data_IF_833061005526
#
_entry.id   IF_833061005526
#
_cell.length_a   1.000
_cell.length_b   1.000
_cell.length_c   1.000
_cell.angle_alpha   90.00
_cell.angle_beta   90.00
_cell.angle_gamma   90.00
#
_symmetry.space_group_name_H-M   'P 1'
#
loop_
_entity.id
_entity.type
_entity.pdbx_description
1 polymer ?
#
# COMPACT_ATOMS: atom_id res chain seq x y z
N UNK A 1 3.89 32.09 17.72
CA UNK A 1 2.23 32.22 16.54
C UNK A 1 1.99 31.18 17.04
N UNK A 2 0.63 30.60 17.95
CA UNK A 2 0.08 29.02 18.48
C UNK A 2 -0.70 29.15 17.45
N UNK A 3 -1.53 28.25 16.52
CA UNK A 3 -2.41 28.08 15.77
C UNK A 3 -3.78 27.69 16.89
N UNK A 4 -4.64 28.08 17.40
CA UNK A 4 -5.52 27.77 18.14
C UNK A 4 -6.30 27.18 17.41
N UNK A 5 -6.83 25.78 17.46
CA UNK A 5 -7.30 24.94 16.96
C UNK A 5 -9.19 25.56 17.59
N UNK A 6 -9.84 25.59 16.53
CA UNK A 6 -11.49 26.09 17.20
C UNK A 6 -12.29 24.78 17.01
N UNK A 7 -12.61 24.26 18.05
CA UNK A 7 -12.95 23.14 18.00
C UNK A 7 -15.40 23.98 18.22
N UNK A 8 -15.58 23.41 16.96
CA UNK A 8 -16.70 23.56 16.77
C UNK A 8 -17.95 22.78 16.66
N UNK A 9 -17.74 22.18 18.16
CA UNK A 9 -19.17 20.90 18.99
C UNK A 9 -19.77 22.20 19.84
N UNK A 10 -20.94 22.63 19.34
CA UNK A 10 -21.85 23.26 19.54
C UNK A 10 -22.93 22.21 20.43
N UNK A 11 -22.96 21.76 21.38
CA UNK A 11 -24.43 21.28 22.45
C UNK A 11 -25.09 22.43 21.96
N UNK A 12 -26.40 22.17 21.19
CA UNK A 12 -27.90 23.66 21.11
C UNK A 12 -28.15 23.73 22.24
N UNK A 13 -27.84 23.77 23.73
CA UNK A 13 -28.41 23.91 24.55
C UNK A 13 -27.55 25.14 25.37
N UNK A 14 -26.24 25.75 24.72
CA UNK A 14 -26.00 26.80 25.52
C UNK A 14 -26.25 28.47 25.51
N UNK A 15 -26.83 29.08 26.13
CA UNK A 15 -27.61 30.74 26.02
C UNK A 15 -25.98 31.13 25.34
N UNK A 16 -25.99 32.03 24.75
CA UNK A 16 -25.00 32.89 23.87
C UNK A 16 -24.23 34.19 24.83
N UNK A 17 -23.16 33.79 25.52
CA UNK A 17 -22.11 34.30 26.29
C UNK A 17 -22.27 36.41 26.13
N UNK A 18 -21.99 36.56 24.77
CA UNK A 18 -21.64 37.76 24.27
C UNK A 18 -21.98 37.51 22.59
N UNK A 19 -21.98 38.74 22.00
CA UNK A 19 -22.28 38.98 20.36
C UNK A 19 -20.94 38.09 19.54
N UNK A 20 -20.01 37.87 20.17
CA UNK A 20 -18.63 37.33 19.35
C UNK A 20 -18.20 36.46 20.68
N UNK A 21 -18.62 35.40 21.05
CA UNK A 21 -17.96 34.68 22.16
C UNK A 21 -16.54 34.13 21.24
N UNK A 22 -15.30 34.69 22.01
CA UNK A 22 -13.99 33.59 21.71
C UNK A 22 -13.57 33.04 23.01
N UNK A 23 -13.89 31.61 22.05
CA UNK A 23 -13.86 30.17 23.61
C UNK A 23 -12.64 29.49 23.44
N UNK A 24 -11.67 29.80 24.63
CA UNK A 24 -10.47 29.12 24.70
C UNK A 24 -10.48 27.58 25.86
N UNK A 25 -9.92 27.39 25.88
CA UNK A 25 -9.24 26.34 26.72
C UNK A 25 -8.25 26.34 27.53
N UNK A 26 -8.34 26.59 29.17
CA UNK A 26 -7.91 27.43 29.84
C UNK A 26 -6.39 25.64 30.33
N UNK A 27 -5.76 26.09 30.81
CA UNK A 27 -4.39 25.26 31.14
C UNK A 27 -5.67 24.25 32.44
N UNK A 28 -6.59 24.62 33.10
CA UNK A 28 -7.10 23.70 34.04
C UNK A 28 -8.37 22.74 33.15
N UNK A 29 -8.63 22.98 31.81
CA UNK A 29 -9.11 22.06 30.71
C UNK A 29 -10.67 22.35 31.11
N UNK A 30 -10.86 23.67 31.82
CA UNK A 30 -12.06 24.60 31.24
C UNK A 30 -12.37 25.40 30.56
N UNK A 31 -13.73 25.63 29.61
CA UNK A 31 -14.16 26.19 28.12
C UNK A 31 -14.12 27.27 28.81
N UNK A 32 -13.76 28.48 28.48
CA UNK A 32 -14.11 30.03 29.05
C UNK A 32 -14.02 30.79 27.90
N UNK A 33 -14.94 32.47 27.64
CA UNK A 33 -14.81 32.71 26.95
C UNK A 33 -14.16 34.26 27.28
N UNK A 34 -12.80 34.23 25.90
CA UNK A 34 -11.93 35.16 26.72
C UNK A 34 -12.64 36.76 26.40
N UNK A 35 -13.61 36.77 25.55
CA UNK A 35 -14.32 38.32 25.92
C UNK A 35 -15.24 38.71 26.92
N UNK A 36 -15.56 37.92 27.74
CA UNK A 36 -17.05 37.86 28.69
C UNK A 36 -16.11 36.98 30.27
N UNK A 37 -15.84 36.19 30.05
CA UNK A 37 -14.87 35.05 31.35
C UNK A 37 -15.71 34.24 31.35
N UNK A 38 -17.00 34.03 31.02
CA UNK A 38 -18.68 33.14 31.46
C UNK A 38 -17.64 31.61 30.98
N UNK A 39 -17.69 30.77 32.17
CA UNK A 39 -17.00 29.04 31.94
C UNK A 39 -18.32 28.65 31.58
N UNK A 40 -18.02 27.74 29.99
CA UNK A 40 -19.46 26.56 30.05
C UNK A 40 -19.34 25.47 30.73
N UNK A 41 -17.98 25.00 31.17
CA UNK A 41 -17.79 23.87 31.69
C UNK A 41 -16.73 23.56 31.81
N UNK A 42 -16.05 22.16 32.07
CA UNK A 42 -14.70 21.26 31.71
C UNK A 42 -15.18 20.92 30.19
N UNK A 43 -13.80 21.32 29.23
CA UNK A 43 -13.66 20.62 27.85
C UNK A 43 -13.40 19.05 28.73
N UNK A 44 -14.67 17.75 28.12
CA UNK A 44 -14.03 17.00 28.29
C UNK A 44 -13.25 16.57 27.09
N UNK A 45 -11.48 16.43 27.41
CA UNK A 45 -10.77 15.78 26.27
C UNK A 45 -10.91 15.09 26.10
N UNK A 46 -11.67 14.51 24.98
CA UNK A 46 -11.88 13.25 23.91
C UNK A 46 -10.28 12.66 24.00
N UNK A 47 -9.97 12.73 24.81
CA UNK A 47 -8.81 11.95 24.46
C UNK A 47 -8.49 10.76 25.15
N UNK A 48 -8.80 9.71 24.09
CA UNK A 48 -8.36 8.38 24.72
C UNK A 48 -6.99 8.09 25.71
N UNK A 49 -7.40 7.24 26.81
CA UNK A 49 -6.04 7.22 27.52
C UNK A 49 -5.27 6.51 26.65
N UNK A 50 -4.42 7.72 26.61
CA UNK A 50 -3.05 7.27 26.33
C UNK A 50 -2.31 6.26 26.46
N UNK A 51 -1.50 5.77 25.58
CA UNK A 51 -0.16 4.67 26.28
C UNK A 51 0.90 5.21 26.33
N UNK A 52 1.69 5.43 27.13
CA UNK A 52 2.98 6.49 26.91
C UNK A 52 4.20 5.33 27.18
N UNK A 53 3.93 4.02 27.31
CA UNK A 53 4.92 3.38 27.65
C UNK A 53 4.43 1.98 26.49
N UNK A 54 6.07 1.13 25.56
CA UNK A 54 5.54 -0.06 25.02
C UNK A 54 4.84 -1.15 25.81
N UNK A 55 5.33 -1.37 26.54
CA UNK A 55 4.44 -2.31 28.21
C UNK A 55 3.08 -2.08 28.02
N UNK A 56 2.72 -0.67 28.52
CA UNK A 56 0.98 -0.28 28.53
C UNK A 56 0.75 -0.43 27.29
N UNK A 57 1.00 -0.28 26.75
CA UNK A 57 0.61 -0.19 24.85
C UNK A 57 0.52 -2.38 24.95
N UNK A 58 1.12 -3.26 24.94
CA UNK A 58 1.18 -4.34 24.98
C UNK A 58 0.20 -4.98 26.21
N UNK A 59 0.16 -4.39 27.55
CA UNK A 59 -0.90 -4.83 28.33
C UNK A 59 -2.46 -4.23 28.18
N UNK A 60 -2.67 -3.13 27.60
CA UNK A 60 -3.50 -2.95 27.15
C UNK A 60 -4.13 -3.36 25.30
N UNK A 61 -3.84 -3.96 24.64
CA UNK A 61 -3.77 -4.41 23.22
C UNK A 61 -4.57 -5.91 23.73
N UNK A 62 -4.95 -6.69 24.82
CA UNK A 62 -5.22 -7.38 25.26
C UNK A 62 -6.81 -7.07 26.16
N UNK A 63 -7.31 -6.10 26.93
CA UNK A 63 -8.25 -5.49 27.27
C UNK A 63 -9.01 -4.72 26.94
N UNK A 64 -8.26 -3.95 25.96
CA UNK A 64 -8.99 -2.81 24.93
C UNK A 64 -10.11 -3.35 23.66
N UNK A 65 -11.16 -3.02 23.64
CA UNK A 65 -11.47 -2.97 22.26
C UNK A 65 -10.50 -2.93 20.92
N UNK A 66 -10.35 -3.56 20.41
CA UNK A 66 -9.72 -2.95 18.73
C UNK A 66 -10.80 -2.64 17.88
N UNK A 67 -10.93 -1.57 17.66
CA UNK A 67 -11.98 -0.76 16.34
C UNK A 67 -11.27 -1.32 15.26
N UNK A 68 -12.04 -2.34 14.93
CA UNK A 68 -11.63 -2.81 13.18
C UNK A 68 -12.34 -2.51 11.94
N UNK A 69 -12.18 -1.70 10.99
CA UNK A 69 -12.94 -1.50 10.09
C UNK A 69 -13.58 -1.86 9.39
N UNK A 70 -13.08 -3.21 9.14
CA UNK A 70 -13.67 -4.17 8.79
C UNK A 70 -13.40 -6.03 9.13
N UNK A 71 -14.09 -6.98 8.94
CA UNK A 71 -14.28 -8.14 9.23
C UNK A 71 -15.34 -8.03 10.15
N UNK A 72 -15.09 -10.01 10.84
CA UNK A 72 -15.98 -9.90 12.11
C UNK A 72 -16.08 -9.11 13.53
N UNK A 73 -16.70 -8.48 13.88
CA UNK A 73 -16.99 -7.23 15.13
C UNK A 73 -16.58 -8.29 16.32
N UNK A 74 -16.67 -9.57 16.74
CA UNK A 74 -15.81 -10.37 17.50
C UNK A 74 -15.99 -11.45 16.78
N UNK A 75 -14.59 -12.26 17.40
CA UNK A 75 -13.87 -13.53 16.68
C UNK A 75 -13.91 -14.23 18.03
N UNK A 76 -14.90 -15.44 17.90
CA UNK A 76 -14.88 -16.43 19.12
C UNK A 76 -13.96 -17.66 18.89
N UNK A 77 -12.80 -17.55 18.84
CA UNK A 77 -11.70 -18.35 18.88
C UNK A 77 -11.94 -19.55 19.30
N UNK A 78 -11.66 -21.20 18.63
CA UNK A 78 -11.75 -22.28 18.98
C UNK A 78 -10.99 -22.46 20.18
N UNK A 79 -10.70 -22.08 21.24
CA UNK A 79 -9.52 -22.35 22.30
C UNK A 79 -10.37 -23.08 22.77
N UNK A 80 -9.77 -24.52 23.82
CA UNK A 80 -10.50 -25.35 24.50
C UNK A 80 -9.90 -25.00 25.97
N UNK A 81 -9.70 -24.06 26.22
CA UNK A 81 -9.37 -23.31 27.91
C UNK A 81 -9.32 -22.31 28.19
N UNK A 82 -9.89 -22.12 29.31
CA UNK A 82 -10.70 -20.79 29.85
C UNK A 82 -9.85 -20.03 30.40
N UNK A 83 -10.14 -18.53 30.32
CA UNK A 83 -8.69 -17.93 30.44
C UNK A 83 -7.86 -17.54 31.93
N UNK A 84 -8.51 -19.03 33.04
CA UNK A 84 -7.65 -19.64 34.24
C UNK A 84 -6.80 -20.66 33.59
N UNK A 85 -6.79 -21.23 32.62
CA UNK A 85 -6.54 -22.34 32.08
C UNK A 85 -6.64 -23.17 31.84
N UNK A 86 -7.75 -23.72 32.83
CA UNK A 86 -8.60 -25.11 32.52
C UNK A 86 -9.22 -25.30 31.22
N UNK A 87 -9.32 -26.62 31.13
CA UNK A 87 -10.05 -27.33 30.02
C UNK A 87 -11.30 -27.07 30.09
N UNK A 88 -12.08 -26.68 28.94
CA UNK A 88 -13.91 -26.46 28.81
C UNK A 88 -14.14 -27.74 28.75
N UNK A 89 -14.95 -28.53 29.70
CA UNK A 89 -15.80 -29.11 29.17
C UNK A 89 -16.41 -29.64 27.76
N UNK A 90 -16.46 -30.90 27.37
CA UNK A 90 -17.14 -30.94 26.47
C UNK A 90 -18.19 -30.16 25.25
N UNK A 91 -19.01 -30.18 26.44
CA UNK A 91 -20.83 -29.54 26.46
C UNK A 91 -20.30 -28.56 26.07
N UNK A 92 -19.84 -27.06 26.78
CA UNK A 92 -19.20 -25.67 26.32
C UNK A 92 -18.43 -26.12 25.22
N UNK A 93 -17.45 -26.48 24.69
CA UNK A 93 -16.63 -26.56 23.49
C UNK A 93 -17.66 -26.94 22.31
N UNK A 94 -18.68 -27.78 22.83
CA UNK A 94 -19.61 -27.56 21.45
C UNK A 94 -20.59 -26.45 21.58
N UNK A 95 -20.92 -25.76 22.17
CA UNK A 95 -21.50 -24.64 22.74
C UNK A 95 -20.50 -23.37 21.82
N UNK A 96 -19.49 -23.19 22.25
CA UNK A 96 -18.92 -21.93 21.54
C UNK A 96 -18.30 -22.27 20.27
N UNK A 97 -18.75 -23.71 19.94
CA UNK A 97 -18.39 -24.10 18.23
C UNK A 97 -19.56 -23.70 17.25
N UNK A 98 -20.92 -23.79 17.79
CA UNK A 98 -22.06 -23.58 17.40
C UNK A 98 -21.86 -21.90 17.33
N UNK A 99 -21.37 -21.05 18.99
CA UNK A 99 -21.59 -19.68 18.50
C UNK A 99 -20.98 -19.07 17.58
N UNK A 100 -19.52 -19.73 17.70
CA UNK A 100 -18.49 -19.26 16.35
C UNK A 100 -19.05 -19.46 15.27
N UNK A 101 -19.45 -20.61 14.35
CA UNK A 101 -20.31 -21.08 13.48
C UNK A 101 -21.36 -19.75 13.02
N UNK A 102 -22.46 -19.74 14.26
CA UNK A 102 -23.11 -18.34 14.26
C UNK A 102 -22.54 -17.07 13.87
N UNK A 103 -21.43 -16.72 14.74
CA UNK A 103 -20.95 -15.49 14.60
C UNK A 103 -20.41 -15.04 13.06
N UNK A 104 -19.93 -16.15 12.54
CA UNK A 104 -19.41 -16.10 11.19
C UNK A 104 -20.37 -15.99 10.08
N UNK A 105 -21.69 -16.81 9.98
CA UNK A 105 -22.92 -16.39 9.61
C UNK A 105 -23.46 -14.85 9.24
N UNK A 106 -23.46 -14.10 10.18
CA UNK A 106 -23.59 -12.77 10.51
C UNK A 106 -22.64 -11.82 9.48
N UNK A 107 -21.28 -12.09 9.60
CA UNK A 107 -20.20 -11.46 8.67
C UNK A 107 -20.80 -11.15 7.29
N UNK A 108 -20.79 -10.33 6.46
CA UNK A 108 -21.19 -9.98 4.97
C UNK A 108 -20.01 -10.39 4.22
N UNK A 109 -20.42 -10.91 2.78
CA UNK A 109 -19.42 -11.09 1.83
C UNK A 109 -18.48 -10.60 1.54
N UNK A 110 -18.36 -9.18 1.26
CA UNK A 110 -17.70 -8.39 1.79
C UNK A 110 -16.46 -8.43 2.64
N UNK A 111 -17.28 -8.49 3.56
CA UNK A 111 -16.54 -8.29 4.88
C UNK A 111 -15.28 -9.14 5.00
N UNK A 112 -16.34 -10.84 4.76
CA UNK A 112 -15.02 -11.78 4.49
C UNK A 112 -14.00 -11.84 3.35
N UNK A 113 -14.53 -11.10 2.49
CA UNK A 113 -13.36 -10.90 1.36
C UNK A 113 -12.08 -9.76 1.87
N UNK A 114 -12.70 -8.86 2.38
CA UNK A 114 -11.65 -8.21 2.91
C UNK A 114 -10.34 -9.05 4.13
N UNK A 115 -11.43 -9.56 5.16
CA UNK A 115 -10.92 -10.92 6.02
C UNK A 115 -9.55 -11.71 5.59
N UNK A 116 -9.88 -12.07 4.06
CA UNK A 116 -9.16 -12.94 3.68
C UNK A 116 -7.44 -12.09 2.62
N UNK A 117 -8.32 -11.29 2.28
CA UNK A 117 -7.23 -10.50 1.21
C UNK A 117 -6.11 -9.52 1.74
N UNK A 118 -6.43 -8.89 3.24
CA UNK A 118 -5.60 -8.20 4.08
C UNK A 118 -4.23 -8.65 4.49
N UNK A 119 -4.67 -10.11 5.10
CA UNK A 119 -3.34 -10.07 5.41
C UNK A 119 -2.51 -10.69 4.13
N UNK A 120 -3.19 -11.63 3.53
CA UNK A 120 -2.33 -11.69 1.94
C UNK A 120 -1.71 -10.27 1.31
N UNK A 121 -2.39 -9.17 1.33
CA UNK A 121 -1.96 -7.91 0.65
C UNK A 121 -0.16 -7.80 1.82
N UNK A 122 -0.70 -7.58 3.29
CA UNK A 122 0.41 -7.45 3.87
C UNK A 122 1.62 -8.29 3.91
N UNK A 123 1.25 -9.76 3.72
CA UNK A 123 2.09 -10.61 3.62
C UNK A 123 3.19 -10.52 2.43
N UNK A 124 2.22 -10.13 1.51
CA UNK A 124 3.23 -9.47 -0.09
C UNK A 124 4.35 -8.23 -0.05
N UNK A 125 3.99 -7.18 0.61
CA UNK A 125 4.15 -6.07 1.00
C UNK A 125 5.74 -6.61 1.79
N UNK A 126 5.41 -7.10 2.92
CA UNK A 126 6.27 -7.62 3.84
C UNK A 126 7.63 -8.19 3.20
N UNK A 127 7.36 -8.87 1.98
CA UNK A 127 8.38 -10.05 1.53
C UNK A 127 8.88 -9.59 0.75
N UNK A 128 8.12 -8.31 -0.06
CA UNK A 128 9.09 -7.10 -1.14
C UNK A 128 9.48 -6.04 -0.56
N UNK A 129 9.19 -5.72 0.44
CA UNK A 129 9.76 -4.46 1.32
C UNK A 129 9.46 -3.44 0.85
N UNK A 130 7.89 -3.50 0.79
CA UNK A 130 7.29 -2.32 0.12
C UNK A 130 6.83 -1.34 1.48
N UNK A 131 7.19 0.29 1.42
CA UNK A 131 6.88 0.54 2.37
C UNK A 131 5.15 1.05 2.48
N UNK A 132 5.16 1.35 3.73
CA UNK A 132 3.22 1.07 4.19
C UNK A 132 2.35 1.77 3.24
N UNK A 133 2.77 3.17 3.23
CA UNK A 133 2.23 4.21 2.22
C UNK A 133 1.79 3.62 1.19
N UNK A 134 2.36 3.04 0.28
CA UNK A 134 2.20 1.95 -1.32
C UNK A 134 1.07 0.91 -1.12
N UNK A 135 1.08 0.41 0.88
CA UNK A 135 0.42 -0.93 0.85
C UNK A 135 -0.98 -0.46 1.31
N UNK A 136 -1.02 0.90 1.72
CA UNK A 136 -2.64 1.54 2.01
C UNK A 136 -3.05 2.08 0.52
N UNK A 137 -2.29 2.36 -0.19
CA UNK A 137 -2.75 2.86 -1.13
C UNK A 137 -3.38 1.67 -2.25
N UNK A 138 -2.56 0.69 -2.16
CA UNK A 138 -2.80 -1.21 -2.77
C UNK A 138 -4.23 -1.35 -2.19
N UNK A 139 -4.76 -1.04 -0.69
CA UNK A 139 -5.59 -1.27 -0.32
C UNK A 139 -6.67 -0.63 -0.59
N UNK A 140 -7.24 0.62 -0.48
CA UNK A 140 -7.65 1.59 -1.07
C UNK A 140 -8.19 1.42 -2.68
N UNK A 141 -7.40 0.60 -3.44
CA UNK A 141 -7.46 0.21 -4.89
C UNK A 141 -8.52 -1.37 -4.49
N UNK A 142 -7.65 -2.05 -3.75
CA UNK A 142 -8.45 -3.12 -3.49
C UNK A 142 -9.94 -3.06 -2.57
N UNK A 143 -9.78 -2.18 -2.20
CA UNK A 143 -11.36 -1.84 -1.40
C UNK A 143 -12.48 -1.88 -2.47
N UNK A 144 -12.18 -0.57 -3.57
CA UNK A 144 -13.00 -0.46 -4.66
C UNK A 144 -13.38 -2.07 -5.52
N UNK A 145 -12.38 -2.29 -5.88
CA UNK A 145 -12.42 -3.93 -6.39
C UNK A 145 -13.74 -4.82 -5.94
N UNK A 146 -13.16 -4.71 -4.60
CA UNK A 146 -14.57 -5.91 -4.13
C UNK A 146 -15.58 -5.04 -3.98
N UNK A 147 -16.10 -3.64 -3.59
CA UNK A 147 -17.24 -3.24 -3.62
C UNK A 147 -18.04 -3.23 -4.92
N UNK A 148 -16.59 -3.33 -6.05
CA UNK A 148 -17.72 -3.05 -7.57
C UNK A 148 -17.82 -4.40 -7.53
N UNK A 149 -17.58 -5.69 -6.78
CA UNK A 149 -18.04 -7.40 -7.21
C UNK A 149 -17.24 -8.09 -7.81
N UNK A 150 -16.02 -7.27 -8.62
CA UNK A 150 -14.99 -7.65 -9.61
C UNK A 150 -14.18 -9.03 -8.94
N UNK A 151 -14.12 -8.78 -8.05
CA UNK A 151 -13.65 -10.60 -7.21
C UNK A 151 -14.80 -11.74 -7.51
N UNK A 152 -15.58 -11.25 -7.77
CA UNK A 152 -16.60 -12.85 -7.62
C UNK A 152 -16.35 -13.63 -8.84
N UNK A 153 -16.41 -14.71 -8.66
CA UNK A 153 -15.93 -15.75 -9.50
C UNK A 153 -14.31 -15.99 -10.18
N UNK A 154 -13.59 -15.25 -9.36
CA UNK A 154 -12.37 -14.65 -9.82
C UNK A 154 -11.15 -14.97 -8.79
N UNK A 155 -10.18 -15.09 -8.75
CA UNK A 155 -9.26 -14.94 -7.39
C UNK A 155 -8.84 -14.21 -7.03
N UNK A 156 -8.94 -14.41 -5.83
CA UNK A 156 -8.91 -12.66 -4.87
C UNK A 156 -7.04 -12.37 -5.06
N UNK A 157 -6.59 -13.65 -4.98
CA UNK A 157 -4.55 -13.54 -4.85
C UNK A 157 -4.18 -12.85 -6.01
N UNK A 158 -4.94 -13.06 -7.44
CA UNK A 158 -4.87 -12.23 -8.17
C UNK A 158 -5.12 -10.76 -8.32
N UNK A 159 -5.99 -10.15 -7.73
CA UNK A 159 -6.47 -9.08 -7.38
C UNK A 159 -5.96 -8.03 -6.17
N UNK A 160 -5.55 -9.03 -5.52
CA UNK A 160 -4.31 -8.42 -4.12
C UNK A 160 -3.18 -7.96 -5.05
N UNK A 161 -2.59 -8.82 -5.83
CA UNK A 161 -1.02 -8.70 -6.26
C UNK A 161 -1.58 -7.60 -7.20
N UNK A 162 -2.36 -7.71 -8.17
CA UNK A 162 -2.56 -6.96 -9.01
C UNK A 162 -2.95 -5.57 -8.62
N UNK A 163 -3.73 -5.34 -7.29
CA UNK A 163 -3.59 -3.88 -6.65
C UNK A 163 -2.63 -3.45 -6.11
N UNK A 164 -1.63 -4.20 -5.37
CA UNK A 164 -0.41 -4.01 -4.96
C UNK A 164 0.98 -3.06 -6.30
N UNK A 165 0.51 -4.14 -7.03
CA UNK A 165 1.60 -3.74 -8.29
C UNK A 165 0.52 -2.39 -8.81
N UNK A 166 -0.64 -2.19 -9.37
CA UNK A 166 -1.02 -0.88 -9.33
C UNK A 166 -0.41 0.23 -8.75
N UNK A 167 -0.80 0.57 -7.39
CA UNK A 167 -0.07 0.87 -6.10
C UNK A 167 1.59 1.69 -6.39
N UNK A 168 2.32 0.64 -6.66
CA UNK A 168 3.34 0.63 -7.03
C UNK A 168 3.89 1.56 -8.36
N UNK A 169 3.02 1.56 -9.29
CA UNK A 169 2.60 1.87 -10.44
C UNK A 169 2.48 3.45 -10.24
N UNK A 170 1.57 3.87 -9.45
CA UNK A 170 1.21 5.47 -8.76
C UNK A 170 2.09 5.80 -8.16
N UNK A 171 2.75 5.25 -6.89
CA UNK A 171 4.17 5.86 -6.46
C UNK A 171 5.19 6.03 -7.25
N UNK A 172 5.15 5.24 -8.23
CA UNK A 172 6.37 4.91 -9.36
C UNK A 172 7.77 4.09 -8.91
N UNK A 173 7.71 3.12 -7.78
CA UNK A 173 8.48 2.63 -7.49
C UNK A 173 8.70 1.31 -8.38
N UNK A 174 9.96 0.97 -8.31
CA UNK A 174 11.11 0.48 -9.77
C UNK A 174 10.73 -0.84 -9.58
N UNK A 175 9.54 -1.59 -9.92
CA UNK A 175 9.65 -3.08 -8.99
C UNK A 175 8.50 -3.45 -10.66
N UNK A 176 9.14 -4.71 -10.92
CA UNK A 176 8.93 -5.44 -11.98
C UNK A 176 7.31 -6.35 -11.78
N UNK A 177 6.65 -6.46 -12.71
CA UNK A 177 5.25 -7.56 -12.34
C UNK A 177 5.80 -8.56 -12.04
N UNK A 178 6.78 -9.52 -12.97
CA UNK A 178 7.34 -10.40 -13.18
C UNK A 178 7.57 -10.93 -11.60
N UNK A 179 8.66 -9.97 -10.71
CA UNK A 179 9.06 -9.93 -9.59
C UNK A 179 7.93 -10.46 -8.47
N UNK A 180 6.90 -9.74 -8.68
CA UNK A 180 5.67 -9.67 -7.64
C UNK A 180 4.87 -10.95 -8.12
N UNK A 181 4.40 -11.29 -9.26
CA UNK A 181 4.04 -12.67 -9.58
C UNK A 181 4.64 -13.72 -8.81
N UNK A 182 6.11 -14.04 -9.21
CA UNK A 182 7.01 -14.64 -8.64
C UNK A 182 6.64 -14.70 -7.24
N UNK A 183 6.45 -13.73 -5.81
CA UNK A 183 6.69 -14.01 -4.79
C UNK A 183 5.66 -14.37 -4.53
N UNK A 184 4.31 -14.25 -5.44
CA UNK A 184 2.62 -14.36 -5.03
C UNK A 184 2.75 -16.09 -5.42
N UNK A 185 3.21 -16.46 -6.24
CA UNK A 185 3.32 -17.85 -6.99
C UNK A 185 1.64 -17.84 -7.53
N UNK A 186 1.40 -16.68 -8.25
CA UNK A 186 0.83 -16.48 -9.59
C UNK A 186 1.21 -16.77 -10.83
N UNK A 187 -0.34 -17.25 -11.55
CA UNK A 187 0.67 -17.14 -13.15
C UNK A 187 0.48 -15.50 -13.60
N UNK A 188 1.25 -15.22 -14.10
CA UNK A 188 1.42 -13.75 -14.54
C UNK A 188 -0.37 -13.08 -15.50
N UNK A 189 -0.24 -14.04 -16.06
CA UNK A 189 -1.55 -13.81 -17.36
C UNK A 189 -3.11 -13.46 -16.57
N UNK A 190 -2.97 -14.32 -15.39
CA UNK A 190 -4.07 -13.87 -14.64
C UNK A 190 -3.50 -12.86 -13.66
N UNK A 191 -2.61 -12.11 -13.50
CA UNK A 191 -2.49 -11.16 -12.47
C UNK A 191 -2.67 -9.68 -13.91
N UNK A 192 -2.55 -9.90 -15.13
CA UNK A 192 -2.79 -9.01 -16.07
C UNK A 192 -3.70 -8.68 -16.44
N UNK A 193 -5.15 -9.86 -16.61
CA UNK A 193 -6.35 -9.61 -16.46
C UNK A 193 -7.06 -8.81 -15.53
N UNK A 194 -6.93 -9.58 -14.06
CA UNK A 194 -6.67 -9.07 -12.98
C UNK A 194 -6.49 -7.17 -12.88
N UNK A 195 -5.56 -6.91 -13.48
CA UNK A 195 -4.64 -5.68 -13.61
C UNK A 195 -5.65 -4.70 -14.69
N UNK A 196 -5.75 -5.15 -16.07
CA UNK A 196 -6.30 -4.60 -16.54
C UNK A 196 -7.76 -4.19 -16.88
N UNK A 197 -8.36 -4.95 -15.64
CA UNK A 197 -10.15 -5.00 -15.00
C UNK A 197 -9.72 -3.46 -14.02
N UNK A 198 -8.97 -3.27 -13.17
CA UNK A 198 -8.89 -2.42 -12.26
C UNK A 198 -8.15 -1.04 -12.61
N UNK A 199 -7.42 -1.25 -13.97
CA UNK A 199 -7.14 -0.19 -14.84
C UNK A 199 -8.64 0.43 -15.75
N UNK A 200 -9.58 -0.64 -15.78
CA UNK A 200 -10.41 -0.29 -16.41
C UNK A 200 -12.14 0.57 -15.97
N UNK A 201 -12.15 -0.31 -14.30
CA UNK A 201 -12.98 -0.22 -13.53
C UNK A 201 -13.14 0.55 -12.74
N UNK A 202 -12.00 0.41 -11.57
CA UNK A 202 -11.53 0.93 -10.41
C UNK A 202 -11.06 2.71 -10.89
N UNK A 203 -9.83 2.69 -11.77
CA UNK A 203 -9.36 4.19 -11.42
C UNK A 203 -10.18 5.34 -12.06
N UNK A 204 -10.99 5.13 -13.11
CA UNK A 204 -12.06 6.14 -13.36
C UNK A 204 -13.09 6.65 -11.95
N UNK A 205 -13.39 5.79 -11.37
CA UNK A 205 -13.59 5.88 -10.06
C UNK A 205 -12.93 6.86 -8.89
N UNK A 206 -11.97 6.35 -8.69
CA UNK A 206 -10.72 6.63 -7.90
C UNK A 206 -9.75 8.50 -8.65
N UNK A 207 -10.16 8.42 -9.64
CA UNK A 207 -9.33 9.45 -10.40
C UNK A 207 -7.91 9.51 -10.34
N UNK A 208 -7.53 8.13 -10.16
CA UNK A 208 -6.07 7.53 -9.86
C UNK A 208 -5.29 8.17 -11.59
N UNK A 209 -4.31 8.21 -12.07
CA UNK A 209 -3.41 8.46 -13.38
C UNK A 209 -2.75 6.88 -12.99
N UNK A 210 -3.07 6.20 -13.28
CA UNK A 210 -1.59 5.23 -14.20
C UNK A 210 -1.23 5.77 -15.56
N UNK A 211 0.68 5.24 -14.80
CA UNK A 211 1.88 6.11 -15.46
C UNK A 211 2.21 4.81 -16.25
N UNK A 212 2.79 4.38 -17.01
CA UNK A 212 4.05 3.59 -17.73
C UNK A 212 4.90 3.61 -16.77
N UNK A 213 5.93 2.50 -16.58
CA UNK A 213 7.20 2.26 -16.04
C UNK A 213 7.93 3.22 -16.16
N UNK A 214 8.69 4.34 -15.79
CA UNK A 214 9.75 5.34 -15.90
C UNK A 214 11.33 4.28 -15.95
N UNK A 215 11.80 4.46 -17.58
CA UNK A 215 12.82 3.54 -17.77
C UNK A 215 14.37 3.95 -16.76
N UNK A 216 13.73 5.36 -16.17
CA UNK A 216 14.97 5.92 -15.83
C UNK A 216 15.18 5.11 -14.30
N UNK A 217 14.07 4.81 -13.51
CA UNK A 217 14.20 4.44 -11.86
C UNK A 217 14.61 2.71 -12.16
N UNK A 218 14.07 2.16 -13.74
CA UNK A 218 14.59 1.10 -13.53
C UNK A 218 15.87 0.95 -14.02
N UNK A 219 17.11 1.73 -14.60
CA UNK A 219 18.02 1.96 -14.69
C UNK A 219 19.30 1.90 -13.46
N UNK A 220 18.65 3.09 -12.55
CA UNK A 220 19.23 2.96 -11.44
C UNK A 220 18.94 1.94 -10.15
N UNK A 221 17.70 1.20 -10.47
CA UNK A 221 17.65 -0.35 -9.57
C UNK A 221 18.45 -1.27 -10.17
N UNK A 222 18.31 -1.61 -11.24
CA UNK A 222 19.26 -2.68 -12.51
C UNK A 222 20.71 -2.30 -12.31
N UNK A 223 21.37 -1.06 -12.14
CA UNK A 223 22.86 -0.74 -11.94
C UNK A 223 22.79 -0.89 -10.67
N UNK A 224 22.63 -1.25 -9.18
CA UNK A 224 22.49 -0.87 -8.15
C UNK A 224 22.39 -2.29 -7.74
N UNK A 225 21.95 -3.50 -8.94
CA UNK A 225 21.97 -4.94 -8.59
C UNK A 225 23.02 -5.61 -9.01
N UNK A 226 23.43 -4.72 -10.27
CA UNK A 226 25.18 -5.47 -10.79
C UNK A 226 26.04 -4.40 -10.43
N UNK A 227 25.73 -3.89 -8.96
CA UNK A 227 26.56 -3.07 -8.34
C UNK A 227 28.00 -2.30 -9.12
N UNK A 228 27.23 -1.94 -9.72
CA UNK A 228 27.71 -0.44 -11.48
C UNK A 228 27.92 0.88 -10.31
N UNK A 229 29.22 1.63 -10.73
CA UNK A 229 28.79 2.54 -9.85
C UNK A 229 27.95 3.67 -10.27
N UNK A 230 27.79 4.52 -9.43
CA UNK A 230 26.58 5.91 -10.08
C UNK A 230 27.17 6.74 -11.27
N UNK A 231 28.55 6.67 -11.42
CA UNK A 231 28.47 7.40 -12.71
C UNK A 231 28.58 6.65 -14.22
N UNK A 232 28.51 5.74 -13.99
CA UNK A 232 28.27 4.43 -15.60
C UNK A 232 26.12 4.52 -15.03
N UNK A 233 25.72 4.35 -13.87
CA UNK A 233 24.11 4.92 -13.93
C UNK A 233 23.83 6.16 -14.39
N UNK A 234 23.95 6.78 -14.67
CA UNK A 234 23.79 8.55 -14.68
C UNK A 234 24.04 8.98 -16.31
N UNK A 235 25.49 7.70 -16.87
CA UNK A 235 25.60 8.21 -18.11
C UNK A 235 24.30 6.83 -18.93
N UNK A 236 24.09 6.02 -18.56
CA UNK A 236 22.87 4.75 -18.90
C UNK A 236 21.60 5.83 -18.54
N UNK A 237 21.36 6.46 -17.71
CA UNK A 237 20.12 7.46 -17.61
C UNK A 237 20.20 8.95 -18.70
N UNK A 238 21.42 9.25 -18.92
CA UNK A 238 21.39 10.40 -19.80
C UNK A 238 21.30 10.08 -21.30
N UNK A 239 22.21 8.98 -21.48
CA UNK A 239 21.88 8.54 -22.72
C UNK A 239 20.51 8.05 -23.07
N UNK A 240 19.61 7.60 -22.40
CA UNK A 240 18.41 7.35 -22.64
C UNK A 240 17.59 8.83 -23.31
N UNK A 241 17.96 9.92 -22.33
CA UNK A 241 17.57 11.15 -22.36
C UNK A 241 17.71 11.52 -23.53
N UNK A 242 19.03 11.43 -23.69
CA UNK A 242 19.71 12.10 -25.68
C UNK A 242 18.53 11.44 -26.49
N UNK A 243 19.00 9.96 -26.37
CA UNK A 243 17.79 8.92 -27.47
C UNK A 243 16.50 9.18 -27.51
N UNK A 244 16.09 9.81 -26.75
CA UNK A 244 14.51 10.09 -26.47
C UNK A 244 14.45 11.33 -27.09
N UNK A 245 14.93 12.56 -27.06
CA UNK A 245 15.23 13.65 -27.66
C UNK A 245 15.55 13.53 -29.13
N UNK A 246 16.45 12.71 -29.21
CA UNK A 246 16.53 12.32 -30.89
C UNK A 246 15.30 11.26 -31.42
N UNK A 247 14.43 11.49 -31.18
CA UNK A 247 12.99 10.86 -31.83
C UNK A 247 13.07 9.53 -31.52
N UNK A 248 13.39 8.98 -30.12
CA UNK A 248 13.33 7.34 -29.61
C UNK A 248 11.84 7.25 -29.22
N UNK A 249 11.04 7.38 -29.94
CA UNK A 249 9.60 6.65 -29.24
C UNK A 249 9.68 5.57 -28.06
N UNK A 250 8.96 6.05 -27.19
CA UNK A 250 9.33 5.14 -25.67
C UNK A 250 7.63 4.18 -25.75
N UNK A 251 7.06 4.79 -26.86
CA UNK A 251 5.73 3.97 -26.66
C UNK A 251 5.72 2.74 -27.42
N UNK A 252 4.89 1.99 -26.96
CA UNK A 252 4.70 0.74 -27.65
C UNK A 252 6.52 -0.48 -27.28
N UNK A 253 7.27 0.14 -26.64
CA UNK A 253 8.81 -0.33 -26.59
C UNK A 253 8.58 -0.95 -24.98
N UNK A 254 9.23 -1.85 -24.63
CA UNK A 254 9.80 -2.41 -23.39
C UNK A 254 10.36 -1.04 -22.35
N UNK A 255 10.04 -0.91 -21.34
CA UNK A 255 10.75 0.09 -20.82
C UNK A 255 11.85 -0.65 -19.75
N UNK A 256 12.00 -1.97 -19.22
CA UNK A 256 12.98 -3.23 -18.32
C UNK A 256 14.15 -3.37 -19.59
N UNK A 257 13.62 -3.35 -21.36
CA UNK A 257 14.37 -4.07 -22.63
C UNK A 257 15.45 -2.74 -22.71
N UNK A 258 14.78 -1.33 -22.66
CA UNK A 258 15.72 0.20 -22.58
C UNK A 258 16.28 0.25 -22.00
N UNK A 259 16.05 -0.03 -20.18
CA UNK A 259 16.81 0.46 -19.17
C UNK A 259 18.37 -0.36 -19.31
N UNK A 260 18.05 -1.52 -19.38
CA UNK A 260 19.03 -2.92 -19.78
C UNK A 260 19.87 -2.16 -20.72
N UNK A 261 19.55 -2.38 -21.76
CA UNK A 261 20.26 -1.53 -23.01
C UNK A 261 21.34 -0.67 -22.76
N UNK A 262 20.64 0.43 -22.14
CA UNK A 262 21.36 1.76 -22.43
C UNK A 262 22.59 1.76 -20.99
N UNK A 263 21.92 0.35 -19.91
CA UNK A 263 23.29 0.12 -19.14
C UNK A 263 24.44 -0.35 -19.59
N UNK A 264 23.57 -1.63 -20.08
CA UNK A 264 24.87 -2.23 -21.14
C UNK A 264 25.82 -1.53 -22.03
N UNK A 265 25.39 -0.55 -22.92
CA UNK A 265 26.10 0.41 -23.86
C UNK A 265 26.96 1.05 -22.57
N UNK A 266 26.56 1.43 -21.49
CA UNK A 266 27.25 2.33 -20.64
C UNK A 266 28.39 1.76 -20.05
N UNK A 267 27.90 0.53 -19.83
CA UNK A 267 28.97 -0.52 -18.90
C UNK A 267 30.22 -0.84 -20.30
N UNK A 268 29.83 -0.76 -21.42
CA UNK A 268 30.99 -1.12 -22.80
C UNK A 268 31.66 0.11 -22.92
N UNK A 269 31.80 1.16 -22.47
CA UNK A 269 32.08 2.28 -22.51
C UNK A 269 33.36 2.84 -21.58
N UNK A 270 32.74 2.34 -20.17
CA UNK A 270 33.54 2.17 -19.05
C UNK A 270 34.15 1.12 -18.61
N UNK A 271 35.12 1.06 -17.76
CA UNK A 271 35.92 -0.20 -17.02
C UNK A 271 35.23 -1.06 -16.47
N UNK A 272 34.11 -0.68 -16.16
CA UNK A 272 32.97 -1.44 -15.16
C UNK A 272 32.26 -2.28 -16.18
N UNK A 273 33.20 -3.36 -16.81
CA UNK A 273 32.35 -4.06 -18.21
C UNK A 273 31.67 -5.38 -17.46
N UNK A 274 30.07 -5.66 -17.79
CA UNK A 274 29.69 -6.76 -17.64
C UNK A 274 28.89 -7.39 -19.02
N UNK A 275 28.45 -8.88 -18.55
CA UNK A 275 28.29 -9.25 -19.87
C UNK A 275 26.84 -9.24 -20.19
N UNK A 276 26.23 -9.53 -21.48
CA UNK A 276 25.06 -9.72 -22.00
C UNK A 276 24.41 -10.19 -20.56
N UNK A 277 24.25 -11.78 -21.08
CA UNK A 277 23.38 -12.53 -19.99
C UNK A 277 23.59 -11.99 -18.59
N UNK A 278 24.14 -11.71 -18.04
CA UNK A 278 24.40 -10.85 -16.76
C UNK A 278 23.05 -9.55 -16.66
N UNK A 279 23.42 -8.66 -17.40
CA UNK A 279 22.43 -7.58 -17.76
C UNK A 279 20.99 -8.26 -18.22
N UNK A 280 20.30 -9.45 -18.80
CA UNK A 280 19.49 -9.53 -19.51
C UNK A 280 18.71 -10.71 -18.13
N UNK A 281 19.60 -10.62 -17.41
CA UNK A 281 18.93 -11.71 -16.03
C UNK A 281 18.20 -10.86 -15.28
N UNK A 282 19.34 -9.89 -14.43
CA UNK A 282 18.96 -8.68 -13.80
C UNK A 282 17.48 -8.00 -14.33
N UNK A 283 17.37 -7.70 -15.70
CA UNK A 283 16.05 -7.36 -16.49
C UNK A 283 14.92 -8.45 -16.43
N UNK A 284 15.31 -9.25 -16.64
CA UNK A 284 14.12 -10.62 -16.90
C UNK A 284 13.89 -10.24 -18.21
N UNK A 285 15.04 -10.46 -19.10
CA UNK A 285 14.67 -10.23 -20.89
C UNK A 285 15.78 -11.42 -21.51
N UNK A 286 15.24 -11.40 -22.64
CA UNK A 286 16.53 -12.33 -23.34
C UNK A 286 17.77 -11.38 -23.89
N UNK A 287 19.26 -12.34 -23.96
CA UNK A 287 20.04 -11.90 -25.03
C UNK A 287 19.52 -11.40 -26.14
N UNK A 288 18.97 -11.72 -26.71
CA UNK A 288 18.30 -11.09 -28.06
C UNK A 288 17.50 -9.71 -27.86
N UNK A 289 16.70 -10.13 -27.31
CA UNK A 289 15.83 -8.41 -27.05
C UNK A 289 16.73 -7.71 -26.28
N UNK A 290 17.46 -7.39 -26.06
CA UNK A 290 19.02 -7.08 -25.47
C UNK A 290 19.68 -6.07 -26.14
N UNK A 291 20.19 -6.97 -27.03
CA UNK A 291 21.19 -7.22 -28.61
C UNK A 291 20.01 -5.94 -29.12
N UNK A 292 18.87 -6.01 -29.67
CA UNK A 292 17.50 -5.38 -30.79
C UNK A 292 17.52 -4.05 -30.03
N UNK A 293 17.38 -3.96 -28.41
CA UNK A 293 17.34 -2.51 -28.00
C UNK A 293 18.88 -1.90 -28.06
N UNK A 294 19.57 -1.82 -27.94
CA UNK A 294 21.12 -1.67 -27.94
C UNK A 294 21.21 -1.17 -29.91
N UNK A 295 20.72 -1.80 -30.97
CA UNK A 295 20.97 -1.26 -32.03
C UNK A 295 19.80 -0.05 -31.86
N UNK A 296 18.84 -0.41 -32.14
CA UNK A 296 17.72 0.72 -31.54
C UNK A 296 18.14 1.88 -30.82
N UNK A 297 19.13 1.88 -29.96
CA UNK A 297 19.16 3.05 -29.29
C UNK A 297 20.77 3.70 -29.91
N UNK A 298 21.44 2.64 -30.47
CA UNK A 298 22.83 3.51 -31.07
C UNK A 298 22.08 4.08 -32.31
N UNK A 299 21.60 4.09 -33.08
CA UNK A 299 20.65 4.81 -34.56
C UNK A 299 19.71 6.23 -34.11
N UNK A 300 19.89 6.09 -32.81
CA UNK A 300 19.28 7.11 -32.44
C UNK A 300 20.31 8.58 -31.14
N UNK A 301 21.52 7.66 -31.06
CA UNK A 301 22.59 8.07 -30.55
C UNK A 301 23.15 9.56 -31.27
#
# INVERSE_FOLDING_TARGET
MHHAKKYDDFDDSDEPCCQNPDIIVNEDGTRVCANCGLTFGQAFVDSERRAYTTEEVASRRRTEPKWRSFGPRTVITGVQTDARGHHLEAKQQALFSRLSKIQGSLVSSLERNFWEAKPKLNGLSLKLSIPSQITETAWKIYTEVAKQKLTMGRSIDGFVTASLYAAIRIHEFPRLLEEITEVAMIPLRSVHRSLGLIVRMVFPVLKMKYKPVTTRSLVFRFGNELKLSMGVQTEAANMLTKSRKNGLKSMGKDPKGLAAAALYMSCKNSQEKRTQAAIADVARITEVTLRTRVKQIKSFL
#
